data_IF_666976414987
#
_entry.id   IF_666976414987
#
_cell.length_a   1.000
_cell.length_b   1.000
_cell.length_c   1.000
_cell.angle_alpha   90.00
_cell.angle_beta   90.00
_cell.angle_gamma   90.00
#
_symmetry.space_group_name_H-M   'P 1'
#
loop_
_entity.id
_entity.type
_entity.pdbx_description
1 polymer ?
#
# COMPACT_ATOMS: atom_id res chain seq x y z
N UNK A 1 27.26 -5.04 -37.74
CA UNK A 1 26.46 -5.47 -37.00
C UNK A 1 27.04 -4.26 -35.67
N UNK A 2 25.71 -3.71 -35.31
CA UNK A 2 25.72 -3.44 -33.77
C UNK A 2 24.45 -3.44 -33.67
N UNK A 3 23.91 -4.50 -32.61
CA UNK A 3 22.43 -4.56 -32.30
C UNK A 3 21.85 -3.57 -31.06
N UNK A 4 22.07 -2.54 -31.40
CA UNK A 4 21.14 -1.88 -30.09
C UNK A 4 19.74 -2.31 -29.88
N UNK A 5 19.17 -3.35 -29.47
CA UNK A 5 18.39 -3.75 -28.70
C UNK A 5 17.62 -3.27 -27.90
N UNK A 6 17.71 -1.23 -27.38
CA UNK A 6 17.13 -0.86 -26.21
C UNK A 6 15.39 -1.32 -26.21
N UNK A 7 15.70 -2.26 -25.69
CA UNK A 7 14.42 -2.49 -24.76
C UNK A 7 13.63 -1.38 -24.03
N UNK A 8 13.35 -0.91 -24.56
CA UNK A 8 12.19 0.58 -23.92
C UNK A 8 11.00 -0.02 -22.89
N UNK A 9 11.61 -0.55 -21.68
CA UNK A 9 10.89 -1.13 -20.92
C UNK A 9 9.47 -0.12 -20.32
N UNK A 10 8.96 0.37 -21.35
CA UNK A 10 7.90 0.94 -21.12
C UNK A 10 6.75 -0.68 -20.75
N UNK A 11 7.15 -1.07 -19.77
CA UNK A 11 5.55 -1.91 -18.59
C UNK A 11 5.27 -0.18 -18.05
N UNK A 12 4.16 -0.12 -18.95
CA UNK A 12 3.06 0.94 -19.31
C UNK A 12 2.08 0.28 -17.70
N UNK A 13 2.89 -0.04 -16.22
CA UNK A 13 1.82 -0.01 -15.20
C UNK A 13 1.42 1.21 -14.77
N UNK A 14 0.58 1.12 -15.43
CA UNK A 14 -0.67 2.07 -14.97
C UNK A 14 -0.58 3.51 -13.74
N UNK A 15 -0.77 4.00 -14.66
CA UNK A 15 -1.21 5.68 -14.18
C UNK A 15 -0.92 6.14 -12.66
N UNK A 16 0.58 7.23 -13.27
CA UNK A 16 0.75 7.95 -12.45
C UNK A 16 -0.33 8.87 -11.93
N UNK A 17 -1.22 8.83 -11.15
CA UNK A 17 -2.38 9.36 -10.60
C UNK A 17 -3.10 8.54 -9.69
N UNK A 18 -2.51 9.15 -8.83
CA UNK A 18 -3.77 9.28 -7.23
C UNK A 18 -3.05 10.17 -6.17
N UNK A 19 -2.70 11.62 -6.93
CA UNK A 19 -2.95 12.49 -6.40
C UNK A 19 -3.82 12.76 -5.09
N UNK A 20 -4.12 11.56 -3.93
CA UNK A 20 -5.01 11.70 -3.12
C UNK A 20 -4.65 10.56 -1.86
N UNK A 21 -2.81 10.88 -1.46
CA UNK A 21 -2.90 10.58 -0.36
C UNK A 21 -3.35 11.04 1.21
N UNK A 22 -4.61 11.23 0.97
CA UNK A 22 -4.51 10.88 2.23
C UNK A 22 -4.06 10.25 2.93
N UNK A 23 -3.05 10.30 3.90
CA UNK A 23 -2.21 9.57 4.62
C UNK A 23 -3.29 8.57 5.72
N UNK A 24 -3.92 8.16 4.75
CA UNK A 24 -5.15 6.62 5.46
C UNK A 24 -3.78 6.21 6.21
N UNK A 25 -3.76 5.56 7.27
CA UNK A 25 -3.15 4.88 8.55
C UNK A 25 -3.97 4.48 9.65
N UNK A 26 -3.69 3.01 9.30
CA UNK A 26 -4.61 2.49 10.68
C UNK A 26 -3.37 2.50 11.44
N UNK A 27 -4.21 3.49 12.82
CA UNK A 27 -3.33 3.20 14.17
C UNK A 27 -3.88 2.35 14.89
N UNK A 28 -3.12 1.10 15.85
CA UNK A 28 -3.90 0.22 16.64
C UNK A 28 -3.33 0.75 17.70
N UNK A 29 -4.28 0.70 19.14
CA UNK A 29 -3.55 0.55 20.58
C UNK A 29 -2.47 0.58 21.07
N UNK A 30 -1.72 -1.05 20.53
CA UNK A 30 -0.55 -1.36 20.65
C UNK A 30 0.35 -0.87 20.12
N UNK A 31 0.34 0.45 19.39
CA UNK A 31 1.86 0.55 18.75
C UNK A 31 2.27 0.50 17.46
N UNK A 32 1.10 -0.22 16.56
CA UNK A 32 0.96 -0.90 15.32
C UNK A 32 0.53 0.22 14.57
N UNK A 33 1.25 0.64 13.06
CA UNK A 33 0.15 1.91 12.28
C UNK A 33 0.63 0.55 11.22
N UNK A 34 -0.18 0.56 10.43
CA UNK A 34 -0.37 -0.11 8.64
C UNK A 34 -0.44 1.28 8.11
N UNK A 35 0.40 1.30 7.18
CA UNK A 35 -0.11 2.64 6.09
C UNK A 35 -0.68 2.18 5.03
N UNK A 36 -0.98 3.04 3.98
CA UNK A 36 -1.44 2.54 3.13
C UNK A 36 -0.39 1.81 2.21
N UNK A 37 0.68 1.78 2.20
CA UNK A 37 1.68 1.29 1.63
C UNK A 37 1.95 -0.45 1.65
N UNK A 38 1.80 0.04 3.19
CA UNK A 38 1.89 -1.81 3.56
C UNK A 38 0.78 -2.62 3.28
N UNK A 39 0.01 -2.28 2.98
CA UNK A 39 -1.60 -2.87 2.74
C UNK A 39 -1.75 -2.92 1.12
N UNK A 40 -0.88 -2.18 0.19
CA UNK A 40 -0.67 -2.40 -1.15
C UNK A 40 0.50 -3.31 -0.96
N UNK A 41 2.08 -3.28 -0.39
CA UNK A 41 2.99 -4.47 -0.48
C UNK A 41 2.24 -6.06 -0.34
N UNK A 42 1.14 -6.12 0.37
CA UNK A 42 0.03 -7.31 0.43
C UNK A 42 -0.77 -7.58 -0.08
N UNK A 43 -1.32 -6.70 -0.74
CA UNK A 43 -2.28 -6.72 -2.04
C UNK A 43 -3.83 -6.72 -1.49
N UNK A 44 -3.63 -5.90 0.07
CA UNK A 44 -5.29 -6.15 0.27
C UNK A 44 -5.47 -4.61 0.26
N UNK A 45 -6.98 -4.29 1.23
CA UNK A 45 -7.35 -2.55 1.33
C UNK A 45 -6.48 -2.77 2.54
N UNK A 46 -5.97 -0.88 3.27
CA UNK A 46 -5.72 -0.80 4.30
C UNK A 46 -6.83 -1.02 5.40
N UNK A 47 -8.48 -0.98 5.55
CA UNK A 47 -9.23 -1.36 6.09
C UNK A 47 -9.39 -3.12 6.64
N UNK A 48 -8.69 -3.82 5.52
CA UNK A 48 -8.69 -5.23 5.46
C UNK A 48 -7.35 -5.48 6.34
N UNK A 49 -6.44 -4.94 6.28
CA UNK A 49 -5.25 -4.18 6.85
C UNK A 49 -5.55 -4.63 8.50
N UNK A 50 -6.45 -3.33 8.47
CA UNK A 50 -6.49 -2.72 9.70
C UNK A 50 -7.95 -3.81 10.58
N UNK A 51 -8.34 -4.60 9.99
CA UNK A 51 -9.36 -5.40 10.97
C UNK A 51 -8.60 -6.40 10.95
N UNK A 52 -7.88 -6.49 10.55
CA UNK A 52 -6.18 -8.09 10.82
C UNK A 52 -5.55 -7.53 11.62
N UNK A 53 -5.43 -6.36 12.05
CA UNK A 53 -4.47 -5.80 13.25
C UNK A 53 -5.58 -6.32 14.29
N UNK A 54 -6.58 -5.41 13.74
CA UNK A 54 -7.94 -5.47 15.06
C UNK A 54 -7.98 -6.81 15.78
N UNK A 55 -7.77 -8.49 15.05
CA UNK A 55 -8.57 -9.41 15.19
C UNK A 55 -7.38 -10.08 15.94
N UNK A 56 -6.12 -9.44 16.67
CA UNK A 56 -5.53 -9.71 17.88
C UNK A 56 -6.43 -9.36 19.05
N UNK A 57 -6.85 -8.64 19.57
CA UNK A 57 -7.73 -7.85 20.74
C UNK A 57 -6.49 -6.39 20.58
N UNK A 58 -6.53 -6.06 19.66
CA UNK A 58 -6.27 -4.75 20.06
C UNK A 58 -7.21 -3.66 19.14
N UNK A 59 -7.67 -2.42 19.59
CA UNK A 59 -8.15 -1.66 18.87
C UNK A 59 -8.06 -0.67 18.17
N UNK A 60 -8.13 -0.88 16.70
CA UNK A 60 -7.29 -0.23 15.78
C UNK A 60 -8.27 0.60 15.05
N UNK A 61 -7.92 1.82 14.38
CA UNK A 61 -8.72 2.98 14.18
C UNK A 61 -8.14 3.72 12.92
N UNK A 62 -8.47 3.58 11.49
CA UNK A 62 -8.51 4.76 10.28
C UNK A 62 -8.60 5.58 10.57
N UNK A 63 -7.55 6.73 10.46
CA UNK A 63 -6.90 7.98 10.41
C UNK A 63 -6.66 8.60 9.18
#
# INVERSE_FOLDING_TARGET
MKKSLLFALIIGGTLSFTSCAKDEECVCDNGVTITQADADDSGISLSEACDYAGTGGASCSMK
#
